data_IF_178573969685
#
_entry.id   IF_178573969685
#
_cell.length_a   1.000
_cell.length_b   1.000
_cell.length_c   1.000
_cell.angle_alpha   90.00
_cell.angle_beta   90.00
_cell.angle_gamma   90.00
#
_symmetry.space_group_name_H-M   'P 1'
#
loop_
_entity.id
_entity.type
_entity.pdbx_description
1 polymer ?
#
# COMPACT_ATOMS: atom_id res chain seq x y z
N UNK A 1 -7.54 -21.95 1.31
CA UNK A 1 -8.80 -22.04 1.02
C UNK A 1 -9.87 -23.02 1.48
N UNK A 2 -11.35 -22.86 1.09
CA UNK A 2 -11.89 -22.10 -0.11
C UNK A 2 -13.31 -22.11 0.30
N UNK A 3 -14.29 -21.32 0.28
CA UNK A 3 -15.87 -21.38 0.53
C UNK A 3 -15.46 -21.72 -1.01
N UNK A 4 -17.14 -22.13 -1.18
CA UNK A 4 -17.45 -22.27 -2.57
C UNK A 4 -17.77 -20.69 -2.89
N UNK A 5 -17.96 -20.04 -2.32
CA UNK A 5 -18.27 -18.39 -2.92
C UNK A 5 -16.63 -18.08 -3.16
N UNK A 6 -15.38 -18.08 -2.45
CA UNK A 6 -14.30 -17.33 -2.99
C UNK A 6 -13.96 -18.17 -4.53
N UNK A 7 -14.08 -19.72 -5.08
CA UNK A 7 -14.08 -20.13 -5.88
C UNK A 7 -14.98 -19.80 -7.23
N UNK A 8 -16.40 -19.39 -6.68
CA UNK A 8 -17.25 -18.80 -7.57
C UNK A 8 -16.69 -17.21 -8.43
N UNK A 9 -15.95 -16.15 -7.02
CA UNK A 9 -15.60 -14.95 -7.39
C UNK A 9 -14.52 -14.97 -8.09
N UNK A 10 -13.73 -16.30 -7.88
CA UNK A 10 -12.72 -16.29 -8.55
C UNK A 10 -12.85 -16.52 -9.88
N UNK A 11 -13.69 -17.54 -10.42
CA UNK A 11 -14.11 -17.96 -11.84
C UNK A 11 -14.69 -16.92 -12.15
N UNK A 12 -15.10 -16.11 -11.71
CA UNK A 12 -16.52 -15.13 -12.25
C UNK A 12 -15.04 -13.71 -12.87
N UNK A 13 -14.17 -13.37 -12.01
CA UNK A 13 -13.05 -12.77 -12.35
C UNK A 13 -12.07 -13.29 -13.49
N UNK A 14 -11.71 -14.26 -13.41
CA UNK A 14 -10.91 -15.31 -13.99
C UNK A 14 -11.29 -15.03 -15.68
N UNK A 15 -12.54 -15.53 -16.08
CA UNK A 15 -13.72 -15.73 -16.81
C UNK A 15 -13.89 -14.60 -17.51
N UNK A 16 -13.95 -13.42 -17.02
CA UNK A 16 -13.97 -12.16 -17.50
C UNK A 16 -13.13 -11.80 -18.60
N UNK A 17 -13.56 -11.32 -19.67
CA UNK A 17 -12.97 -10.45 -21.00
C UNK A 17 -12.84 -9.31 -20.55
N UNK A 18 -13.35 -8.80 -20.19
CA UNK A 18 -13.22 -7.19 -19.92
C UNK A 18 -13.66 -6.92 -18.42
N UNK A 19 -13.32 -5.59 -17.19
CA UNK A 19 -13.87 -5.42 -16.04
C UNK A 19 -15.07 -5.29 -16.23
N UNK A 20 -16.27 -4.75 -17.26
CA UNK A 20 -17.40 -4.86 -16.90
C UNK A 20 -18.02 -5.91 -16.76
N UNK A 21 -17.45 -6.94 -17.64
CA UNK A 21 -18.05 -8.04 -17.95
C UNK A 21 -17.43 -8.72 -16.39
N UNK A 22 -16.32 -8.82 -15.65
CA UNK A 22 -16.10 -9.08 -14.41
C UNK A 22 -17.20 -8.32 -13.59
N UNK A 23 -17.35 -7.49 -13.55
CA UNK A 23 -17.94 -6.20 -12.66
C UNK A 23 -19.39 -7.15 -12.29
N UNK A 24 -20.39 -7.72 -14.04
CA UNK A 24 -21.74 -7.58 -14.30
C UNK A 24 -21.57 -9.62 -13.36
N UNK A 25 -20.50 -10.47 -14.05
CA UNK A 25 -20.55 -11.46 -13.63
C UNK A 25 -20.33 -11.61 -11.76
N UNK A 26 -19.54 -10.72 -11.36
CA UNK A 26 -19.40 -11.01 -9.46
C UNK A 26 -21.42 -10.28 -9.09
N UNK A 27 -21.64 -9.31 -9.42
CA UNK A 27 -22.95 -9.25 -9.73
C UNK A 27 -24.31 -10.02 -9.23
N UNK A 28 -23.76 -11.20 -10.64
CA UNK A 28 -24.99 -12.26 -10.45
C UNK A 28 -24.63 -13.17 -9.27
N UNK A 29 -23.63 -12.86 -8.17
CA UNK A 29 -23.30 -14.18 -7.61
C UNK A 29 -24.47 -13.76 -5.98
N UNK A 30 -24.80 -12.67 -6.45
CA UNK A 30 -26.12 -12.31 -5.22
C UNK A 30 -25.61 -11.98 -3.72
N UNK A 31 -24.37 -11.44 -3.59
CA UNK A 31 -24.01 -11.40 -2.44
C UNK A 31 -24.99 -10.51 -1.07
N UNK A 32 -25.07 -11.38 -0.21
CA UNK A 32 -25.91 -10.96 0.22
C UNK A 32 -25.26 -10.25 1.90
N UNK A 33 -24.41 -10.88 2.66
CA UNK A 33 -23.14 -10.60 3.52
C UNK A 33 -22.42 -9.78 3.41
N UNK A 34 -22.61 -8.87 4.27
CA UNK A 34 -20.82 -7.66 4.47
C UNK A 34 -19.94 -8.73 3.83
N UNK A 35 -19.51 -9.60 5.12
CA UNK A 35 -18.55 -10.72 4.88
C UNK A 35 -18.04 -11.29 3.00
N UNK A 36 -19.08 -11.46 2.70
CA UNK A 36 -18.98 -11.76 1.17
C UNK A 36 -18.52 -10.71 0.19
N UNK A 37 -19.32 -9.21 0.46
CA UNK A 37 -18.71 -8.20 -0.08
C UNK A 37 -16.97 -7.95 -0.14
N UNK A 38 -16.67 -8.51 1.61
CA UNK A 38 -15.32 -7.86 1.62
C UNK A 38 -14.44 -9.24 1.19
N UNK A 39 -15.05 -10.47 0.60
CA UNK A 39 -14.44 -11.72 0.09
C UNK A 39 -13.71 -10.88 -1.46
N UNK A 40 -15.07 -10.69 -2.40
CA UNK A 40 -14.39 -10.31 -3.55
C UNK A 40 -13.15 -9.17 -3.68
N UNK A 41 -13.57 -8.07 -2.31
CA UNK A 41 -12.28 -7.32 -2.55
C UNK A 41 -10.80 -8.10 -2.38
N UNK A 42 -10.83 -8.96 -1.11
CA UNK A 42 -9.86 -9.80 -0.89
C UNK A 42 -9.77 -10.30 -2.58
N UNK A 43 -10.34 -11.34 -3.07
CA UNK A 43 -10.14 -12.16 -3.92
C UNK A 43 -9.40 -11.12 -5.30
N UNK A 44 -9.92 -9.82 -5.65
CA UNK A 44 -9.35 -9.06 -6.25
C UNK A 44 -7.99 -8.42 -6.21
N UNK A 45 -7.78 -8.30 -4.92
CA UNK A 45 -6.48 -7.94 -4.57
C UNK A 45 -5.53 -9.09 -4.69
N UNK A 46 -5.49 -10.20 -4.01
CA UNK A 46 -4.98 -11.20 -4.64
C UNK A 46 -4.50 -11.81 -5.49
N UNK A 47 -5.80 -11.40 -6.83
CA UNK A 47 -5.38 -12.16 -7.83
C UNK A 47 -4.48 -11.07 -8.73
N UNK A 48 -4.95 -9.39 -8.32
CA UNK A 48 -3.96 -8.54 -8.98
C UNK A 48 -2.68 -8.72 -7.91
N UNK A 49 -2.22 -9.39 -7.07
CA UNK A 49 -1.16 -9.21 -6.22
C UNK A 49 -0.56 -10.75 -6.76
N UNK A 50 -1.04 -11.35 -7.16
CA UNK A 50 -0.47 -12.50 -7.84
C UNK A 50 0.41 -12.57 -9.29
N UNK A 51 -0.55 -11.09 -10.23
CA UNK A 51 0.04 -10.88 -11.76
C UNK A 51 1.49 -11.11 -11.40
N UNK A 52 2.17 -11.29 -13.00
CA UNK A 52 3.38 -10.89 -13.38
C UNK A 52 3.80 -9.68 -13.40
N UNK A 53 3.19 -9.02 -13.57
CA UNK A 53 3.01 -7.27 -14.01
C UNK A 53 1.87 -7.06 -13.63
N UNK A 54 1.46 -5.44 -13.15
CA UNK A 54 0.64 -4.71 -12.99
C UNK A 54 -0.75 -4.50 -14.28
N UNK A 55 -1.55 -5.16 -14.01
CA UNK A 55 -2.68 -5.05 -14.72
C UNK A 55 -3.93 -4.36 -14.49
N UNK A 56 -3.68 -3.68 -15.23
CA UNK A 56 -5.45 -2.44 -14.94
C UNK A 56 -6.95 -2.43 -15.13
N UNK A 57 -6.81 -3.85 -15.32
CA UNK A 57 -8.53 -4.66 -15.36
C UNK A 57 -8.46 -4.48 -14.19
N UNK A 58 -7.61 -4.83 -12.56
CA UNK A 58 -7.78 -5.29 -11.52
C UNK A 58 -8.67 -3.80 -10.80
N UNK A 59 -7.90 -2.68 -11.51
CA UNK A 59 -8.27 -0.95 -11.05
C UNK A 59 -9.56 -0.57 -11.39
N UNK A 60 -9.96 -0.92 -12.40
CA UNK A 60 -11.42 -0.25 -12.99
C UNK A 60 -12.12 -1.46 -12.74
N UNK A 61 -11.95 -2.80 -12.09
CA UNK A 61 -12.84 -3.35 -12.16
C UNK A 61 -13.39 -3.31 -10.42
N UNK A 62 -12.20 -3.27 -9.51
CA UNK A 62 -12.20 -2.61 -8.04
C UNK A 62 -13.19 -1.17 -8.04
N UNK A 63 -12.77 -0.32 -8.87
CA UNK A 63 -14.18 0.23 -9.85
C UNK A 63 -15.41 0.34 -9.82
N UNK A 64 -15.98 -0.14 -10.65
CA UNK A 64 -16.95 -0.78 -11.43
C UNK A 64 -17.86 -1.49 -10.06
N UNK A 65 -16.83 -2.41 -9.21
CA UNK A 65 -17.14 -3.14 -8.24
C UNK A 65 -18.06 -2.45 -7.08
N UNK A 66 -16.86 -1.05 -6.78
CA UNK A 66 -17.53 -0.13 -5.59
C UNK A 66 -18.89 0.90 -6.17
N UNK A 67 -18.97 1.02 -7.28
CA UNK A 67 -20.18 1.51 -7.92
C UNK A 67 -21.41 1.04 -8.10
N UNK A 68 -21.19 -0.41 -8.01
CA UNK A 68 -22.53 -1.51 -7.74
C UNK A 68 -23.00 -1.85 -6.66
N UNK A 69 -21.63 -1.95 -6.03
CA UNK A 69 -22.06 -2.15 -4.26
C UNK A 69 -22.61 -0.98 -3.36
N UNK A 70 -21.85 -0.04 -3.89
CA UNK A 70 -22.02 1.38 -3.29
C UNK A 70 -21.38 1.28 -1.70
N UNK A 71 -21.92 1.87 -0.68
CA UNK A 71 -21.62 1.87 0.53
C UNK A 71 -21.06 0.77 1.58
N UNK A 72 -21.51 -0.35 1.24
CA UNK A 72 -21.13 -1.69 1.90
C UNK A 72 -19.61 -1.89 0.86
N UNK A 73 -19.30 -1.58 -0.13
CA UNK A 73 -17.94 -1.92 -0.94
C UNK A 73 -17.22 -1.15 -0.11
N UNK A 74 -17.44 0.23 -0.11
CA UNK A 74 -16.70 1.51 0.13
C UNK A 74 -16.54 1.26 1.40
N UNK A 75 -16.82 0.95 2.71
CA UNK A 75 -16.50 0.61 4.45
C UNK A 75 -15.77 -0.72 3.84
N UNK A 76 -16.09 -1.68 3.58
CA UNK A 76 -15.01 -3.14 3.52
C UNK A 76 -13.11 -2.87 2.74
N UNK A 77 -13.88 -2.16 1.47
CA UNK A 77 -12.59 -1.40 0.71
C UNK A 77 -11.42 -0.89 1.96
N UNK A 78 -12.02 0.58 2.70
CA UNK A 78 -11.75 0.94 3.94
C UNK A 78 -10.88 -0.30 4.91
N UNK A 79 -11.57 -0.98 5.57
CA UNK A 79 -11.15 -2.10 6.25
C UNK A 79 -10.51 -3.02 6.41
N UNK A 80 -10.16 -3.39 4.14
CA UNK A 80 -8.76 -3.97 3.92
C UNK A 80 -8.10 -2.99 3.84
N UNK A 81 -7.97 -1.67 3.36
CA UNK A 81 -6.87 -0.77 3.37
C UNK A 81 -6.23 -0.60 4.54
N UNK A 82 -7.14 -0.39 5.56
CA UNK A 82 -6.12 -0.70 6.88
C UNK A 82 -5.43 -1.70 7.10
N UNK A 83 -6.20 -2.92 6.87
CA UNK A 83 -5.02 -4.25 6.99
C UNK A 83 -3.85 -4.14 5.77
N UNK A 84 -3.74 -3.91 4.50
CA UNK A 84 -2.93 -4.09 3.98
C UNK A 84 -1.87 -2.58 4.51
N UNK A 85 -2.48 -1.72 4.93
CA UNK A 85 -1.43 -1.03 5.61
C UNK A 85 -0.63 -0.92 6.74
N UNK A 86 -0.95 -1.45 7.72
CA UNK A 86 -1.06 -2.07 8.97
C UNK A 86 -0.11 -3.03 8.94
N UNK A 87 -1.40 -4.43 9.22
CA UNK A 87 -0.30 -5.70 9.56
C UNK A 87 0.24 -6.19 8.47
N UNK A 88 -0.41 -5.95 7.04
CA UNK A 88 -0.08 -7.29 6.29
C UNK A 88 0.91 -6.87 5.48
N UNK A 89 2.25 -6.01 5.41
CA UNK A 89 2.96 -5.31 4.48
C UNK A 89 3.98 -6.09 5.04
N UNK A 90 4.17 -6.68 5.95
CA UNK A 90 5.74 -7.25 6.61
C UNK A 90 5.51 -8.77 5.68
N UNK A 91 4.57 -9.48 5.69
CA UNK A 91 4.28 -10.79 5.22
C UNK A 91 4.35 -10.59 3.32
N UNK A 92 3.81 -9.89 3.15
CA UNK A 92 4.12 -9.41 1.28
C UNK A 92 5.43 -9.67 0.72
N UNK A 93 5.90 -10.41 -0.02
CA UNK A 93 6.89 -9.51 -1.10
C UNK A 93 6.88 -8.45 -1.62
N UNK A 94 7.64 -7.42 -2.43
CA UNK A 94 7.40 -6.26 -2.96
C UNK A 94 7.17 -5.90 -4.15
N UNK A 95 7.04 -7.32 -4.67
CA UNK A 95 6.09 -7.37 -6.06
C UNK A 95 4.78 -7.36 -5.53
N UNK A 96 4.43 -7.96 -4.23
CA UNK A 96 2.76 -7.92 -3.91
C UNK A 96 2.44 -6.53 -3.11
N UNK A 97 3.81 -6.03 -2.66
CA UNK A 97 3.34 -4.59 -1.95
C UNK A 97 3.11 -3.91 -3.24
N UNK A 98 3.76 -3.34 -3.95
CA UNK A 98 3.81 -3.07 -5.12
C UNK A 98 1.94 -2.72 -6.05
N UNK A 99 2.13 -4.22 -6.07
CA UNK A 99 0.66 -3.95 -7.12
C UNK A 99 -0.60 -3.78 -5.80
N UNK A 100 -0.41 -4.15 -5.01
CA UNK A 100 -1.56 -3.31 -4.12
C UNK A 100 -1.18 -2.26 -3.94
N UNK A 101 -0.06 -1.22 -3.38
CA UNK A 101 -0.02 0.16 -3.38
C UNK A 101 -0.82 0.85 -4.87
N UNK A 102 -0.46 0.37 -5.94
CA UNK A 102 -0.77 0.43 -7.59
C UNK A 102 -2.33 0.82 -7.23
N UNK A 103 -3.31 -0.73 -6.80
CA UNK A 103 -4.82 -0.77 -6.68
C UNK A 103 -5.15 0.18 -5.31
N UNK A 104 -4.70 1.08 -4.60
CA UNK A 104 -5.03 1.90 -3.09
C UNK A 104 -5.08 2.90 -3.69
N UNK A 105 -3.73 3.07 -4.64
CA UNK A 105 -3.76 4.43 -5.33
C UNK A 105 -4.30 5.06 -6.31
N UNK A 106 -5.10 3.81 -7.16
CA UNK A 106 -6.19 3.99 -7.94
C UNK A 106 -7.54 4.48 -6.62
N UNK A 107 -7.62 3.82 -6.17
CA UNK A 107 -8.89 3.80 -5.15
C UNK A 107 -9.05 4.92 -4.33
N UNK A 108 -7.84 5.73 -4.38
CA UNK A 108 -8.00 6.76 -3.58
C UNK A 108 -7.80 8.10 -4.55
N UNK A 109 -6.86 7.93 -5.83
CA UNK A 109 -7.28 9.01 -7.24
C UNK A 109 -8.79 9.24 -7.57
N UNK A 110 -9.26 7.82 -7.61
CA UNK A 110 -11.15 7.58 -8.26
C UNK A 110 -12.05 8.47 -6.81
N UNK A 111 -11.61 8.39 -5.29
CA UNK A 111 -12.24 9.08 -4.68
C UNK A 111 -13.19 7.18 -3.84
N UNK A 112 -12.84 6.35 -4.46
CA UNK A 112 -13.35 5.23 -3.96
C UNK A 112 -12.96 5.06 -2.19
N UNK A 113 -11.67 5.51 -1.82
CA UNK A 113 -10.97 5.34 -0.69
C UNK A 113 -10.51 6.71 -0.20
N UNK A 114 -10.82 7.29 1.06
CA UNK A 114 -10.48 8.68 1.35
C UNK A 114 -9.09 8.41 2.16
N UNK A 115 -8.38 9.74 2.13
CA UNK A 115 -6.67 9.78 2.30
C UNK A 115 -7.05 9.36 3.90
N UNK A 116 -8.05 9.14 5.08
CA UNK A 116 -7.73 9.56 6.18
C UNK A 116 -7.32 7.79 6.40
N UNK A 117 -7.41 6.71 5.18
CA UNK A 117 -6.80 5.14 5.58
C UNK A 117 -5.05 5.40 6.02
N UNK A 118 -4.49 6.57 5.64
CA UNK A 118 -2.99 6.54 6.14
C UNK A 118 -2.19 7.24 6.98
N UNK A 119 -3.55 7.16 7.68
CA UNK A 119 -3.01 7.68 9.23
C UNK A 119 -3.01 6.23 10.23
N UNK A 120 -3.36 5.16 9.78
CA UNK A 120 -3.20 3.81 10.19
C UNK A 120 -1.45 3.41 10.72
N UNK A 121 -1.05 4.23 8.95
CA UNK A 121 0.45 3.98 9.57
C UNK A 121 1.73 4.15 10.14
N UNK A 122 1.38 3.59 11.27
CA UNK A 122 2.45 3.94 11.74
C UNK A 122 3.86 3.61 11.55
N UNK A 123 5.04 4.61 11.46
CA UNK A 123 6.32 4.52 10.95
C UNK A 123 7.33 4.12 11.80
N UNK A 124 6.99 3.73 12.99
CA UNK A 124 8.02 3.46 13.73
C UNK A 124 8.44 1.46 14.24
N UNK A 125 7.85 0.86 13.34
CA UNK A 125 8.32 -0.67 13.41
C UNK A 125 9.62 -0.77 12.18
N UNK A 126 10.90 -1.17 12.79
CA UNK A 126 11.75 -1.22 12.17
C UNK A 126 11.71 -2.42 11.25
N UNK A 127 11.26 -3.31 11.13
CA UNK A 127 11.33 -4.68 10.31
C UNK A 127 10.52 -4.85 8.73
N UNK A 128 9.39 -3.89 9.39
CA UNK A 128 8.35 -3.76 7.93
C UNK A 128 8.88 -2.37 6.94
N UNK A 129 9.83 -1.88 7.56
CA UNK A 129 9.92 0.12 7.03
C UNK A 129 10.39 0.00 5.70
N UNK A 130 11.38 -0.66 5.28
CA UNK A 130 11.35 -0.63 3.87
C UNK A 130 10.33 -1.03 2.52
N UNK A 131 9.60 -2.09 2.79
CA UNK A 131 8.50 -2.66 2.48
C UNK A 131 7.40 -1.06 2.93
N UNK A 132 7.35 -0.51 3.78
CA UNK A 132 6.25 0.41 4.22
C UNK A 132 6.64 1.64 3.26
N UNK A 133 7.79 1.94 3.34
CA UNK A 133 8.32 2.96 2.75
C UNK A 133 8.38 2.81 0.95
N UNK A 134 8.48 1.76 0.35
CA UNK A 134 7.99 1.56 -1.14
C UNK A 134 6.79 1.40 -1.15
N UNK A 135 5.82 1.07 -0.06
CA UNK A 135 4.51 1.66 -0.43
C UNK A 135 3.66 2.57 -0.62
N UNK A 136 4.62 3.32 0.45
CA UNK A 136 4.46 4.74 0.26
C UNK A 136 4.63 5.49 -0.87
N UNK A 137 5.71 5.21 -1.04
CA UNK A 137 6.56 6.08 -2.95
C UNK A 137 5.81 5.57 -3.69
N UNK A 138 5.46 4.39 -3.56
CA UNK A 138 4.37 3.68 -5.19
C UNK A 138 2.85 4.83 -4.89
N UNK A 139 2.22 4.48 -3.72
CA UNK A 139 1.08 5.31 -3.65
C UNK A 139 1.43 7.00 -4.49
N UNK A 140 1.82 7.72 -3.80
CA UNK A 140 2.14 9.09 -3.81
C UNK A 140 2.57 8.88 -5.34
N UNK A 141 4.12 8.57 -6.02
CA UNK A 141 4.49 8.19 -7.33
C UNK A 141 3.29 8.41 -8.13
N UNK A 142 2.14 7.12 -7.99
CA UNK A 142 1.12 6.96 -8.57
C UNK A 142 0.37 8.16 -9.22
N UNK A 143 -0.40 8.69 -7.39
CA UNK A 143 -1.52 9.89 -7.20
C UNK A 143 -0.55 11.23 -8.56
N UNK A 144 0.42 11.26 -8.10
CA UNK A 144 1.43 12.43 -8.96
C UNK A 144 1.48 12.28 -10.12
N UNK A 145 1.79 11.32 -10.92
CA UNK A 145 1.85 10.43 -12.21
C UNK A 145 0.19 10.60 -12.94
N UNK A 146 -0.45 10.08 -12.62
CA UNK A 146 -1.69 10.06 -13.07
C UNK A 146 -3.02 11.15 -13.03
N UNK A 147 -2.65 11.94 -11.89
CA UNK A 147 -4.09 12.82 -11.23
C UNK A 147 -3.34 14.48 -11.41
N UNK A 148 -4.51 15.21 -12.44
CA UNK A 148 -4.05 15.95 -13.12
C UNK A 148 -3.87 17.31 -12.46
N UNK A 149 -3.50 18.67 -12.10
CA UNK A 149 -2.95 19.60 -11.02
C UNK A 149 -4.77 19.84 -10.49
N UNK A 150 -5.30 20.21 -11.06
CA UNK A 150 -6.55 20.44 -10.05
C UNK A 150 -6.84 19.33 -9.04
N UNK A 151 -6.72 18.07 -9.33
CA UNK A 151 -6.96 16.62 -8.90
C UNK A 151 -6.11 16.57 -8.09
N UNK A 152 -4.79 16.49 -8.10
CA UNK A 152 -3.81 17.17 -6.86
C UNK A 152 -3.94 18.14 -6.01
N UNK A 153 -4.80 18.50 -6.15
CA UNK A 153 -4.31 20.04 -5.26
C UNK A 153 -6.00 20.28 -4.21
N UNK A 154 -6.98 19.10 -5.09
CA UNK A 154 -7.97 18.79 -4.43
C UNK A 154 -7.79 17.63 -3.38
N UNK A 155 -7.28 16.58 -3.62
CA UNK A 155 -6.79 15.49 -3.19
C UNK A 155 -5.64 15.59 -2.18
N UNK A 156 -4.64 16.51 -2.28
CA UNK A 156 -3.91 17.17 -1.18
C UNK A 156 -4.51 17.81 -0.15
N UNK A 157 -5.84 18.89 -0.46
CA UNK A 157 -6.44 19.63 0.44
C UNK A 157 -7.24 18.37 1.28
N UNK A 158 -7.81 17.51 0.51
CA UNK A 158 -8.50 16.27 0.98
C UNK A 158 -8.07 15.77 2.36
N UNK A 159 -6.31 15.55 1.87
CA UNK A 159 -5.46 14.50 2.31
C UNK A 159 -5.54 15.55 3.68
N UNK A 160 -5.45 16.87 3.40
CA UNK A 160 -5.19 17.44 4.94
C UNK A 160 -6.10 17.94 5.53
N UNK A 161 -7.36 17.95 5.33
CA UNK A 161 -8.60 18.32 5.84
C UNK A 161 -9.04 16.74 6.45
N UNK A 162 -8.28 15.79 6.16
CA UNK A 162 -8.42 14.27 7.01
C UNK A 162 -7.26 14.61 7.77
N UNK A 163 -6.55 14.84 7.98
CA UNK A 163 -5.79 15.14 8.99
C UNK A 163 -5.86 16.14 10.46
N UNK A 164 -5.71 15.87 11.39
CA UNK A 164 -5.54 16.90 12.42
C UNK A 164 -4.63 17.59 12.50
N UNK A 165 -4.03 18.47 13.30
CA UNK A 165 -2.56 18.67 13.72
C UNK A 165 -2.12 18.46 14.75
N UNK A 166 -3.06 17.60 15.60
CA UNK A 166 -2.37 16.89 16.95
C UNK A 166 -2.45 15.13 16.73
N UNK A 167 -2.59 15.03 15.13
CA UNK A 167 -1.87 13.61 14.85
C UNK A 167 -0.48 13.35 14.58
N UNK A 168 0.03 12.60 15.77
CA UNK A 168 1.69 12.26 15.33
C UNK A 168 2.06 11.42 13.81
N UNK A 169 0.94 11.00 13.37
CA UNK A 169 0.76 10.68 11.93
C UNK A 169 1.17 11.72 10.87
N UNK A 170 0.75 13.25 11.06
CA UNK A 170 0.80 14.17 10.47
C UNK A 170 2.28 14.41 10.25
N UNK A 171 3.26 14.24 10.93
CA UNK A 171 4.37 14.68 11.40
C UNK A 171 5.33 13.60 10.36
N UNK A 172 4.95 12.50 10.26
CA UNK A 172 5.75 11.56 9.67
C UNK A 172 5.07 11.63 8.14
N UNK A 173 3.66 11.60 8.21
CA UNK A 173 3.05 12.03 6.61
C UNK A 173 3.72 13.11 6.03
N UNK A 174 3.78 14.39 6.97
CA UNK A 174 4.12 15.74 6.44
C UNK A 174 5.38 15.14 5.83
N UNK A 175 6.63 14.48 6.50
CA UNK A 175 7.78 14.08 6.36
C UNK A 175 7.98 13.09 5.19
N UNK A 176 7.08 12.08 4.85
CA UNK A 176 7.21 11.48 3.86
C UNK A 176 6.92 12.17 2.54
N UNK A 177 5.87 12.85 2.47
CA UNK A 177 5.62 13.71 1.51
C UNK A 177 6.20 14.70 1.33
N UNK A 178 7.34 15.38 2.22
CA UNK A 178 8.64 16.21 1.79
C UNK A 178 9.03 15.61 1.12
N UNK A 179 9.89 14.14 1.53
CA UNK A 179 10.47 13.06 1.18
C UNK A 179 10.18 12.63 -0.71
N UNK A 180 9.10 12.62 -0.26
CA UNK A 180 8.34 12.09 -1.63
C UNK A 180 8.36 13.42 -3.06
N UNK A 181 8.51 14.65 -2.32
CA UNK A 181 8.32 15.96 -3.40
C UNK A 181 9.75 16.13 -3.84
N UNK A 182 10.45 16.08 -2.74
CA UNK A 182 12.36 15.80 -3.36
C UNK A 182 12.51 14.86 -4.03
N UNK A 183 12.14 13.87 -3.44
CA UNK A 183 12.80 12.13 -4.72
C UNK A 183 12.09 12.90 -6.20
N UNK A 184 10.56 13.26 -5.78
CA UNK A 184 10.11 13.32 -7.27
C UNK A 184 10.50 14.13 -8.44
N UNK A 185 11.51 15.05 -7.15
CA UNK A 185 11.82 16.81 -8.38
C UNK A 185 10.46 17.44 -8.93
N UNK A 186 9.76 17.42 -7.85
CA UNK A 186 7.94 17.85 -8.39
C UNK A 186 8.32 19.36 -7.72
N UNK A 187 8.63 20.48 -8.32
CA UNK A 187 8.24 21.60 -8.11
C UNK A 187 6.75 21.64 -7.91
N UNK A 188 6.26 21.39 -7.10
CA UNK A 188 4.70 21.92 -6.71
C UNK A 188 4.90 23.25 -5.82
N UNK A 189 5.27 24.46 -7.06
CA UNK A 189 5.15 25.85 -6.37
C UNK A 189 3.89 25.86 -5.72
N UNK A 190 3.87 25.61 -4.56
CA UNK A 190 2.26 26.27 -3.92
C UNK A 190 2.40 27.70 -3.76
N UNK A 191 1.89 28.66 -4.16
CA UNK A 191 2.65 30.18 -4.60
C UNK A 191 1.75 30.27 -3.18
N UNK A 192 2.38 31.34 -2.38
CA UNK A 192 2.21 31.62 -1.33
C UNK A 192 3.39 31.11 -0.25
N UNK A 193 4.46 30.73 -0.26
CA UNK A 193 5.41 31.00 0.84
C UNK A 193 7.10 30.81 0.30
N UNK A 194 7.38 31.83 -0.33
CA UNK A 194 8.75 31.74 -0.95
C UNK A 194 10.24 31.74 -0.25
N UNK A 195 9.77 31.41 1.66
CA UNK A 195 11.16 30.82 2.08
C UNK A 195 11.31 29.71 2.27
N UNK A 196 10.28 29.63 2.73
CA UNK A 196 10.33 27.75 2.86
C UNK A 196 10.90 26.61 1.77
N UNK A 197 10.46 27.38 -0.12
CA UNK A 197 11.54 26.50 -0.84
C UNK A 197 12.90 26.59 -1.06
N UNK A 198 13.33 27.26 -0.31
CA UNK A 198 15.45 27.25 -0.22
C UNK A 198 15.39 26.58 0.49
N UNK A 199 15.10 25.78 1.33
CA UNK A 199 15.72 24.54 2.16
C UNK A 199 15.60 23.35 1.54
N UNK A 200 14.94 23.09 0.31
CA UNK A 200 14.62 21.95 -0.10
C UNK A 200 15.44 21.10 -1.06
N UNK A 201 16.56 22.00 -1.09
CA UNK A 201 17.51 21.82 -2.13
C UNK A 201 18.92 20.41 -1.48
N UNK A 202 18.23 19.71 -1.19
CA UNK A 202 19.65 18.75 -0.80
C UNK A 202 19.39 17.58 -2.09
N UNK A 203 20.90 16.84 -2.49
CA UNK A 203 20.57 15.70 -3.59
C UNK A 203 20.77 14.40 -3.01
N UNK A 204 19.71 13.79 -3.89
CA UNK A 204 19.32 12.36 -3.32
C UNK A 204 20.78 11.81 -3.00
N UNK A 205 22.38 11.96 -3.61
CA UNK A 205 23.21 11.09 -2.99
C UNK A 205 23.17 10.13 -1.79
N UNK A 206 22.55 10.90 -1.07
CA UNK A 206 22.54 10.26 0.77
C UNK A 206 21.83 8.97 0.75
N UNK A 207 20.61 8.97 0.29
CA UNK A 207 19.75 7.94 0.09
C UNK A 207 20.10 6.65 -0.66
N UNK A 208 20.79 6.46 -1.48
CA UNK A 208 21.66 5.42 -2.71
C UNK A 208 22.85 4.89 -1.55
N UNK A 209 23.49 5.76 -0.83
CA UNK A 209 24.09 5.11 0.13
C UNK A 209 23.84 5.09 1.47
N UNK A 210 22.63 5.29 2.07
CA UNK A 210 22.34 4.84 3.11
C UNK A 210 21.28 3.06 2.80
N UNK A 211 20.42 3.24 1.80
CA UNK A 211 20.06 2.17 1.28
C UNK A 211 21.40 1.14 0.94
N UNK A 212 22.52 1.14 0.67
CA UNK A 212 23.80 0.18 0.77
C UNK A 212 23.99 -0.05 1.90
N UNK A 213 23.92 1.20 2.49
CA UNK A 213 24.99 0.71 4.13
C UNK A 213 24.10 -0.08 5.30
N UNK A 214 22.33 0.49 4.70
CA UNK A 214 21.92 -0.56 5.46
C UNK A 214 21.70 -2.14 4.84
N UNK A 215 21.95 -2.14 4.16
CA UNK A 215 22.11 -4.24 3.11
C UNK A 215 23.68 -4.24 2.97
N UNK A 216 24.69 -3.39 3.71
CA UNK A 216 25.78 -3.84 4.18
C UNK A 216 25.40 -4.31 5.56
N UNK A 217 25.25 -3.73 6.64
CA UNK A 217 25.20 -3.36 7.93
C UNK A 217 23.87 -4.97 8.02
N UNK A 218 22.86 -5.17 7.54
CA UNK A 218 22.47 -6.78 7.22
C UNK A 218 23.34 -7.89 7.29
N UNK A 219 24.22 -7.86 6.07
CA UNK A 219 25.07 -8.89 5.48
C UNK A 219 26.04 -8.82 6.93
N UNK A 220 26.40 -8.04 7.88
CA UNK A 220 27.43 -8.22 8.54
C UNK A 220 26.78 -8.77 9.87
N UNK A 221 25.65 -8.54 9.93
CA UNK A 221 24.45 -9.06 11.22
C UNK A 221 24.29 -10.58 11.20
N UNK A 222 24.39 -11.33 9.72
CA UNK A 222 24.15 -12.69 9.58
C UNK A 222 25.03 -13.37 9.36
N UNK A 223 26.62 -13.06 9.04
CA UNK A 223 27.74 -13.42 9.33
C UNK A 223 27.87 -13.55 10.60
N UNK A 224 28.03 -12.69 11.69
CA UNK A 224 27.94 -13.36 13.32
C UNK A 224 27.50 -13.78 13.55
N UNK A 225 25.99 -13.59 13.42
CA UNK A 225 24.86 -14.98 13.77
C UNK A 225 25.48 -16.58 13.68
N UNK A 226 25.57 -16.83 12.15
CA UNK A 226 25.93 -17.78 11.95
C UNK A 226 27.55 -18.19 12.56
N UNK A 227 28.33 -17.64 12.76
CA UNK A 227 29.46 -17.32 13.67
C UNK A 227 28.89 -18.00 14.85
N UNK A 228 27.86 -17.34 15.63
CA UNK A 228 27.14 -17.53 16.98
C UNK A 228 26.87 -18.84 17.39
N UNK A 229 26.02 -19.27 15.94
CA UNK A 229 25.32 -21.03 15.83
C UNK A 229 26.09 -21.99 16.13
N UNK A 230 27.82 -21.80 15.41
CA UNK A 230 28.82 -22.66 15.05
C UNK A 230 29.79 -23.04 16.60
N UNK A 231 29.56 -21.86 17.39
CA UNK A 231 30.15 -21.70 18.99
C UNK A 231 29.25 -22.56 20.05
N UNK A 232 28.60 -22.92 19.65
CA UNK A 232 27.12 -23.58 20.76
C UNK A 232 27.14 -24.73 20.32
N UNK A 233 28.05 -25.98 20.73
CA UNK A 233 27.72 -26.91 20.01
C UNK A 233 26.21 -27.56 21.53
N UNK A 234 25.58 -28.36 20.81
CA UNK A 234 24.72 -28.97 22.13
C UNK A 234 24.33 -29.06 23.31
N UNK A 235 24.13 -28.21 23.79
CA UNK A 235 23.63 -27.88 25.43
C UNK A 235 23.56 -29.34 25.91
N UNK A 236 23.96 -29.30 27.56
CA UNK A 236 23.33 -31.15 27.79
C UNK A 236 22.71 -30.63 28.76
N UNK A 237 21.51 -30.58 28.57
CA UNK A 237 20.28 -30.46 29.39
C UNK A 237 18.88 -31.24 29.12
N UNK A 238 19.09 -32.77 28.00
CA UNK A 238 18.07 -33.60 27.88
C UNK A 238 18.48 -35.06 28.15
N UNK A 239 18.64 -35.45 29.32
CA UNK A 239 18.99 -36.26 29.82
C UNK A 239 18.99 -36.16 31.77
N UNK A 240 17.59 -36.05 31.70
CA UNK A 240 17.01 -36.66 33.26
C UNK A 240 15.49 -35.71 33.25
N UNK A 241 14.67 -37.09 33.39
CA UNK A 241 13.20 -37.02 33.76
C UNK A 241 12.41 -36.94 32.61
#
# INVERSE_FOLDING_TARGET
MTTALKRGIFFAISNAEDYLHGAANIARLQLKQSSDVREVLNVIFKCACSEKKENPFYSHLLGAYCKNEGRRALFSLKVLAFELLEDNVGAMSEKEVHHSSCLLAHALIEEYLSFSVLKSMQTGEVSGSAKRRLQLCTIFDRIFKKASRDRLKHLINAAFSSFSAKDRSFEDLQQVLLDVCAALRLSLAIEGETEVAASWNTPLSHLETDIKNVDAANRKKKSTEDRVGEALGPSPLTSLI
#
